data_IF_126537659786
#
_entry.id   IF_126537659786
#
_cell.length_a   1.000
_cell.length_b   1.000
_cell.length_c   1.000
_cell.angle_alpha   90.00
_cell.angle_beta   90.00
_cell.angle_gamma   90.00
#
_symmetry.space_group_name_H-M   'P 1'
#
loop_
_entity.id
_entity.type
_entity.pdbx_description
1 polymer ?
#
# COMPACT_ATOMS: atom_id res chain seq x y z
N UNK A 1 -7.76 5.70 -12.19
CA UNK A 1 -8.64 4.86 -11.07
C UNK A 1 -9.03 5.12 -9.76
N UNK A 2 -8.10 5.98 -8.96
CA UNK A 2 -8.96 6.48 -7.90
C UNK A 2 -9.11 7.98 -8.38
N UNK A 3 -8.74 8.58 -9.10
CA UNK A 3 -8.87 10.30 -9.47
C UNK A 3 -10.57 10.15 -10.29
N UNK A 4 -10.91 8.26 -11.28
CA UNK A 4 -12.14 8.27 -11.61
C UNK A 4 -13.52 7.93 -10.46
N UNK A 5 -12.70 7.16 -9.23
CA UNK A 5 -13.56 7.03 -8.05
C UNK A 5 -13.78 8.63 -7.54
N UNK A 6 -13.00 9.58 -7.34
CA UNK A 6 -13.13 10.72 -6.82
C UNK A 6 -14.19 11.35 -7.32
N UNK A 7 -14.12 11.40 -8.99
CA UNK A 7 -15.23 12.17 -9.78
C UNK A 7 -16.62 11.61 -9.85
N UNK A 8 -16.62 10.36 -9.39
CA UNK A 8 -17.94 10.11 -9.17
C UNK A 8 -18.75 10.11 -7.86
N UNK A 9 -17.62 10.13 -7.00
CA UNK A 9 -18.05 10.86 -5.20
C UNK A 9 -18.17 9.40 -4.85
N UNK A 10 -17.33 8.21 -4.92
CA UNK A 10 -17.49 6.94 -4.26
C UNK A 10 -16.93 7.36 -2.92
N UNK A 11 -17.90 6.83 -2.31
CA UNK A 11 -18.32 6.82 -0.83
C UNK A 11 -17.75 5.78 -0.18
N UNK A 12 -17.03 4.50 -0.33
CA UNK A 12 -16.63 3.49 -0.05
C UNK A 12 -15.27 3.42 0.40
N UNK A 13 -14.85 2.83 1.52
CA UNK A 13 -13.51 2.37 1.90
C UNK A 13 -12.53 1.99 0.87
N UNK A 14 -11.76 2.54 0.51
CA UNK A 14 -10.27 2.11 -0.05
C UNK A 14 -9.41 1.43 0.65
N UNK A 15 -8.60 0.11 0.26
CA UNK A 15 -7.95 -0.50 0.54
C UNK A 15 -7.13 -0.38 -0.48
N UNK A 16 -5.51 0.03 -0.08
CA UNK A 16 -4.13 -0.07 -0.82
C UNK A 16 -4.19 -1.36 -0.76
N UNK A 17 -3.36 -2.13 -1.71
CA UNK A 17 -2.48 -3.40 -1.85
C UNK A 17 -1.22 -3.15 -2.09
N UNK A 18 -0.65 -4.30 -1.99
CA UNK A 18 1.27 -3.98 -2.45
C UNK A 18 1.42 -3.66 -3.79
N UNK A 19 0.42 -3.84 -4.75
CA UNK A 19 0.66 -3.49 -6.01
C UNK A 19 0.78 -2.55 -6.67
N UNK A 20 -0.27 -1.25 -5.61
CA UNK A 20 0.00 0.55 -5.74
C UNK A 20 1.33 1.04 -5.56
N UNK A 21 1.99 0.26 -4.97
CA UNK A 21 3.81 0.22 -5.02
C UNK A 21 3.84 1.69 -3.62
N UNK A 22 2.86 1.49 -2.64
CA UNK A 22 2.80 2.87 -1.25
C UNK A 22 3.65 2.26 -0.38
N UNK A 23 5.36 2.50 -0.19
CA UNK A 23 6.45 2.00 0.22
C UNK A 23 6.62 3.14 1.27
N UNK A 24 6.71 4.49 1.40
CA UNK A 24 7.27 5.11 2.41
C UNK A 24 6.04 5.90 3.05
N UNK A 25 6.48 7.09 3.62
CA UNK A 25 5.54 7.95 4.92
C UNK A 25 5.31 8.89 4.02
N UNK A 26 5.60 9.60 2.53
CA UNK A 26 5.37 10.17 1.91
C UNK A 26 4.52 9.65 1.10
N UNK A 27 4.59 8.58 0.18
CA UNK A 27 3.47 8.28 -0.53
C UNK A 27 2.17 7.67 0.53
N UNK A 28 2.24 7.80 1.76
CA UNK A 28 1.26 7.22 2.09
C UNK A 28 0.61 8.09 3.00
N UNK A 29 1.02 9.29 3.24
CA UNK A 29 0.62 10.50 3.60
C UNK A 29 -0.30 11.19 2.42
N UNK A 30 0.32 11.27 1.29
CA UNK A 30 0.12 11.49 0.09
C UNK A 30 -1.63 11.28 -0.27
N UNK A 31 -1.61 9.63 -0.23
CA UNK A 31 -2.82 8.72 -0.12
C UNK A 31 -3.90 9.08 1.10
N UNK A 32 -3.40 9.21 2.23
CA UNK A 32 -4.19 9.93 3.20
C UNK A 32 -4.94 10.70 3.43
N UNK A 33 -4.03 12.03 2.34
CA UNK A 33 -5.01 13.50 2.47
C UNK A 33 -5.68 13.77 0.61
N UNK A 34 -5.40 12.62 -0.17
CA UNK A 34 -6.74 12.60 -1.44
C UNK A 34 -7.38 11.67 -1.59
N UNK A 35 -7.26 10.65 -0.50
CA UNK A 35 -8.41 9.50 -0.88
C UNK A 35 -8.45 8.91 0.61
N UNK A 36 -10.19 8.58 0.53
CA UNK A 36 -11.23 7.74 1.50
C UNK A 36 -10.03 6.13 1.81
N UNK A 37 -8.85 6.65 2.51
CA UNK A 37 -7.95 5.18 2.54
C UNK A 37 -8.48 4.32 3.73
N UNK A 38 -8.81 3.13 4.08
CA UNK A 38 -8.97 2.41 5.31
C UNK A 38 -8.09 1.59 5.65
N UNK A 39 -7.31 1.29 4.89
CA UNK A 39 -6.07 -0.14 5.63
C UNK A 39 -4.95 0.05 4.19
N UNK A 40 -4.06 -0.12 4.67
CA UNK A 40 -2.42 0.01 3.88
C UNK A 40 -1.80 -1.16 3.79
N UNK A 41 -1.67 -1.75 2.93
CA UNK A 41 -1.18 -3.28 2.65
C UNK A 41 0.53 -2.81 2.54
N UNK A 42 1.53 -3.05 3.42
CA UNK A 42 2.88 -2.70 3.42
C UNK A 42 3.49 -4.26 2.37
N UNK A 43 4.05 -3.45 1.57
CA UNK A 43 4.73 -4.51 0.76
C UNK A 43 5.88 -5.45 1.65
N UNK A 44 6.82 -6.43 1.54
CA UNK A 44 7.60 -7.46 1.66
C UNK A 44 8.89 -6.62 1.84
N UNK A 45 9.31 -5.49 0.90
CA UNK A 45 10.30 -4.58 0.92
C UNK A 45 10.87 -3.56 1.69
N UNK A 46 9.66 -3.17 2.21
CA UNK A 46 9.67 -2.74 3.76
C UNK A 46 9.91 -3.37 5.09
N UNK A 47 11.35 -2.84 5.47
CA UNK A 47 12.25 -3.42 6.49
C UNK A 47 11.02 -3.18 8.13
N UNK A 48 11.50 -4.39 8.84
CA UNK A 48 10.60 -4.13 10.05
C UNK A 48 11.39 -2.20 10.86
N UNK A 49 12.41 -2.14 11.09
CA UNK A 49 12.64 -0.46 11.12
C UNK A 49 12.01 0.80 10.23
N UNK A 50 11.40 0.67 8.68
CA UNK A 50 10.69 1.16 8.50
C UNK A 50 9.17 1.52 8.72
N UNK A 51 8.57 -0.03 9.08
CA UNK A 51 7.69 -0.58 9.60
C UNK A 51 7.76 0.55 10.61
N UNK A 52 8.17 0.17 12.05
CA UNK A 52 8.32 0.92 13.01
C UNK A 52 7.89 2.55 12.80
N UNK A 53 8.66 3.33 11.59
CA UNK A 53 8.58 4.29 11.64
C UNK A 53 7.30 5.12 11.11
N UNK A 54 6.37 4.17 10.15
CA UNK A 54 5.62 4.11 9.82
C UNK A 54 4.17 4.29 10.68
N UNK A 55 4.33 2.97 11.29
CA UNK A 55 3.39 2.81 12.41
C UNK A 55 3.60 4.13 13.22
N UNK A 56 4.31 4.33 13.95
CA UNK A 56 4.25 5.77 14.85
C UNK A 56 4.34 6.98 14.40
N UNK A 57 4.27 7.07 12.69
CA UNK A 57 4.28 8.39 12.55
C UNK A 57 2.39 8.38 12.05
N UNK A 58 2.00 7.32 11.73
CA UNK A 58 0.17 7.04 10.97
C UNK A 58 -0.34 6.54 12.22
N UNK A 59 -0.80 6.69 13.03
CA UNK A 59 -0.92 5.65 14.42
C UNK A 59 -2.58 5.30 14.41
N UNK A 60 -3.56 6.14 13.62
CA UNK A 60 -4.93 5.95 13.48
C UNK A 60 -5.18 4.93 12.31
N UNK A 61 -4.01 4.59 11.54
CA UNK A 61 -4.22 4.13 10.32
C UNK A 61 -3.83 2.47 10.94
N UNK A 62 -5.07 1.59 9.72
CA UNK A 62 -4.39 0.25 9.87
C UNK A 62 -3.67 -0.22 8.93
N UNK A 63 -2.65 -0.94 9.36
CA UNK A 63 -1.74 -1.52 8.26
C UNK A 63 -1.79 -2.78 8.74
N UNK A 64 -1.84 -3.63 7.77
CA UNK A 64 -1.04 -5.25 7.29
C UNK A 64 -0.12 -5.58 6.66
N UNK A 65 0.59 -6.33 6.91
CA UNK A 65 1.84 -6.84 6.70
C UNK A 65 2.27 -8.33 6.39
N UNK A 66 2.44 -8.72 5.00
CA UNK A 66 2.93 -10.37 5.29
C UNK A 66 3.92 -10.75 5.74
N UNK A 67 3.63 -11.57 6.50
CA UNK A 67 5.14 -12.17 7.83
C UNK A 67 5.85 -13.02 6.32
N UNK A 68 5.25 -14.26 5.93
CA UNK A 68 6.20 -15.30 5.05
C UNK A 68 6.07 -14.29 3.93
N UNK A 69 7.00 -14.65 2.48
CA UNK A 69 6.94 -14.37 1.47
C UNK A 69 6.92 -15.80 0.48
N UNK A 70 6.01 -16.18 -0.39
CA UNK A 70 5.96 -16.58 -1.28
C UNK A 70 7.01 -16.47 -2.05
N UNK A 71 7.93 -17.42 -2.65
CA UNK A 71 9.63 -17.56 -3.25
C UNK A 71 9.94 -16.51 -4.48
N UNK A 72 8.53 -15.82 -4.36
CA UNK A 72 8.64 -14.37 -5.20
C UNK A 72 9.61 -13.54 -4.93
N UNK A 73 11.26 -13.32 -5.62
CA UNK A 73 12.18 -12.50 -5.33
C UNK A 73 12.32 -10.89 -6.40
N UNK A 74 11.19 -10.37 -7.17
CA UNK A 74 10.78 -9.31 -7.68
C UNK A 74 9.94 -8.98 -6.52
N UNK A 75 10.10 -7.25 -6.63
CA UNK A 75 9.23 -5.92 -6.15
C UNK A 75 7.69 -6.22 -6.69
N UNK A 76 6.87 -6.29 -5.88
CA UNK A 76 5.55 -6.91 -5.62
C UNK A 76 4.37 -5.75 -6.81
N UNK A 77 4.96 -4.54 -6.61
CA UNK A 77 4.28 -3.01 -7.46
C UNK A 77 4.94 -3.59 -8.77
N UNK A 78 6.26 -3.23 -8.82
CA UNK A 78 7.08 -3.67 -9.84
C UNK A 78 7.92 -4.84 -10.49
N UNK A 79 6.54 -6.15 -10.41
CA UNK A 79 6.88 -7.24 -11.00
C UNK A 79 7.25 -6.92 -12.57
N UNK A 80 8.37 -7.45 -13.21
CA UNK A 80 8.48 -7.83 -14.82
C UNK A 80 8.38 -9.07 -14.81
N UNK A 81 7.33 -9.99 -14.07
CA UNK A 81 7.40 -11.59 -14.13
C UNK A 81 6.42 -11.24 -15.29
N UNK A 82 6.29 -11.55 -16.47
CA UNK A 82 5.56 -12.07 -17.68
C UNK A 82 4.79 -12.86 -16.90
N UNK A 83 3.21 -12.94 -16.64
CA UNK A 83 2.33 -13.74 -16.52
C UNK A 83 1.86 -14.44 -18.12
N UNK A 84 2.90 -15.10 -18.74
CA UNK A 84 2.97 -16.00 -19.72
C UNK A 84 1.89 -17.16 -19.07
N UNK A 85 0.41 -17.66 -20.22
CA UNK A 85 -0.28 -18.26 -20.01
C UNK A 85 0.26 -19.89 -20.25
#
# INVERSE_FOLDING_TARGET
MLEFLKSINFTKKINISTILAVYNKEAIRFMLENYNVNKVILSREVTISEIEQIVKEFPEMKFEVFGEGDFCRYNNGLCFAEHKY
#
